data_IF_145431806410
#
_entry.id   IF_145431806410
#
_cell.length_a   1.000
_cell.length_b   1.000
_cell.length_c   1.000
_cell.angle_alpha   90.00
_cell.angle_beta   90.00
_cell.angle_gamma   90.00
#
_symmetry.space_group_name_H-M   'P 1'
#
loop_
_entity.id
_entity.type
_entity.pdbx_description
1 polymer ?
#
# COMPACT_ATOMS: atom_id res chain seq x y z
N UNK A 1 9.57 8.93 -2.30
CA UNK A 1 8.21 8.30 -1.72
C UNK A 1 8.25 7.64 -0.99
N UNK A 2 7.79 7.44 0.30
CA UNK A 2 7.84 6.47 1.24
C UNK A 2 6.48 5.42 1.02
N UNK A 3 6.41 4.66 0.67
CA UNK A 3 5.01 3.79 0.39
C UNK A 3 5.16 2.76 2.08
N UNK A 4 3.90 2.64 2.44
CA UNK A 4 4.11 2.05 3.32
C UNK A 4 2.83 0.43 3.54
N UNK A 5 3.11 -0.62 3.80
CA UNK A 5 1.68 -1.77 3.55
C UNK A 5 1.66 -2.63 4.34
N UNK A 6 0.65 -2.72 4.72
CA UNK A 6 0.39 -4.02 5.48
C UNK A 6 0.28 -5.86 4.92
N UNK A 7 0.42 -6.62 5.10
CA UNK A 7 0.70 -8.21 4.53
C UNK A 7 -1.02 -8.40 4.35
N UNK A 8 -1.83 -8.13 5.31
CA UNK A 8 -2.65 -8.79 5.86
C UNK A 8 -3.86 -7.83 4.52
N UNK A 9 -3.40 -6.54 4.09
CA UNK A 9 -4.26 -5.79 2.95
C UNK A 9 -3.85 -5.99 1.62
N UNK A 10 -2.49 -6.31 1.44
CA UNK A 10 -1.80 -6.54 -0.20
C UNK A 10 -2.25 -7.62 -0.69
N UNK A 11 -2.63 -7.95 -2.19
CA UNK A 11 -2.49 -9.03 -2.47
C UNK A 11 -0.83 -9.60 -2.88
N UNK A 12 -1.13 -10.86 -3.12
CA UNK A 12 0.58 -11.64 -3.64
C UNK A 12 1.80 -10.60 -4.52
N UNK A 13 0.80 -10.00 -6.01
CA UNK A 13 1.29 -10.19 -6.79
C UNK A 13 1.36 -8.58 -6.74
N UNK A 14 1.07 -7.54 -5.91
CA UNK A 14 1.18 -5.98 -5.05
C UNK A 14 2.10 -6.62 -4.48
N UNK A 15 2.34 -7.11 -3.66
CA UNK A 15 3.38 -7.29 -2.37
C UNK A 15 4.65 -7.67 -3.26
N UNK A 16 4.58 -8.29 -4.29
CA UNK A 16 6.07 -8.75 -5.07
C UNK A 16 6.96 -7.44 -5.59
N UNK A 17 5.70 -6.74 -6.20
CA UNK A 17 6.11 -5.45 -6.90
C UNK A 17 6.33 -4.35 -5.84
N UNK A 18 5.77 -4.16 -4.92
CA UNK A 18 6.01 -3.41 -3.78
C UNK A 18 7.69 -4.01 -3.31
N UNK A 19 7.70 -5.00 -2.75
CA UNK A 19 8.92 -5.79 -2.46
C UNK A 19 10.42 -5.18 -3.42
N UNK A 20 10.07 -5.29 -4.93
CA UNK A 20 10.83 -4.28 -5.40
C UNK A 20 11.41 -2.96 -5.70
N UNK A 21 10.28 -2.20 -4.96
CA UNK A 21 10.47 -0.73 -5.18
C UNK A 21 11.04 -0.36 -3.44
N UNK A 22 12.71 -0.01 -3.87
CA UNK A 22 13.32 0.52 -3.10
C UNK A 22 13.01 1.64 -1.08
N UNK A 23 11.79 2.32 -1.65
CA UNK A 23 11.25 2.70 -0.92
C UNK A 23 10.01 2.57 0.11
N UNK A 24 9.64 1.27 -0.21
CA UNK A 24 8.36 0.45 0.21
C UNK A 24 8.85 -0.14 1.14
N UNK A 25 7.76 -0.41 3.03
CA UNK A 25 7.95 -0.80 4.08
C UNK A 25 6.86 -1.68 4.10
N UNK A 26 7.09 -3.05 4.52
CA UNK A 26 6.49 -3.82 5.28
C UNK A 26 6.07 -3.60 6.91
N UNK A 27 4.80 -3.13 6.79
CA UNK A 27 4.43 -3.17 8.49
C UNK A 27 3.74 -4.73 8.55
N UNK A 28 3.42 -4.88 10.18
CA UNK A 28 2.24 -6.22 10.58
C UNK A 28 0.87 -5.43 10.81
N UNK A 29 1.25 -4.28 11.22
CA UNK A 29 -0.45 -3.85 11.31
C UNK A 29 -0.03 -1.62 10.86
N UNK A 30 -0.64 -1.17 10.67
CA UNK A 30 -0.41 0.52 10.18
C UNK A 30 -1.49 0.86 11.48
N UNK A 31 -1.94 0.45 12.53
CA UNK A 31 -2.96 0.72 12.92
C UNK A 31 -4.00 1.50 12.20
N UNK A 32 -3.82 1.50 11.21
CA UNK A 32 -5.37 1.86 10.15
C UNK A 32 -5.86 0.75 10.04
N UNK A 33 -5.71 -0.61 11.17
CA UNK A 33 -6.02 -1.92 10.69
C UNK A 33 -7.54 -1.96 11.15
N UNK A 34 -8.45 -1.41 11.28
CA UNK A 34 -9.50 -1.05 11.40
C UNK A 34 -10.21 -1.01 9.73
N UNK A 35 -9.46 -0.50 9.14
CA UNK A 35 -9.93 -0.11 7.43
C UNK A 35 -9.34 -1.46 6.61
N UNK A 36 -8.57 -2.62 7.44
CA UNK A 36 -8.22 -4.08 6.45
C UNK A 36 -9.28 -4.48 5.95
N UNK A 37 -10.62 -4.57 6.89
CA UNK A 37 -11.81 -4.45 6.67
C UNK A 37 -12.57 -3.88 5.29
N UNK A 38 -12.11 -2.88 5.03
CA UNK A 38 -12.37 -1.83 4.24
C UNK A 38 -12.42 -1.59 2.44
N UNK A 39 -11.35 -2.12 1.98
CA UNK A 39 -10.95 -1.90 1.07
C UNK A 39 -9.48 -2.27 0.52
N UNK A 40 -8.80 -1.83 -0.88
CA UNK A 40 -7.58 -1.63 -0.67
C UNK A 40 -6.99 -0.84 -0.95
N UNK A 41 -5.50 0.23 0.08
CA UNK A 41 -4.90 1.09 0.85
C UNK A 41 -3.61 0.94 0.32
N UNK A 42 -2.87 1.95 0.39
CA UNK A 42 -1.57 2.22 0.93
C UNK A 42 -1.28 3.26 1.28
N UNK A 43 0.04 3.68 1.97
CA UNK A 43 0.39 4.52 3.11
C UNK A 43 0.95 5.20 2.22
N UNK A 44 1.25 6.09 1.79
CA UNK A 44 2.01 6.71 0.89
C UNK A 44 2.27 7.84 1.33
N UNK A 45 3.83 8.48 1.58
CA UNK A 45 4.11 9.70 2.09
C UNK A 45 3.36 9.73 3.96
N UNK A 46 3.05 8.85 4.28
CA UNK A 46 2.06 9.30 5.73
C UNK A 46 0.22 9.51 5.09
N UNK A 47 0.60 9.48 3.96
CA UNK A 47 -1.16 9.68 3.60
C UNK A 47 -1.48 8.74 3.37
N UNK A 48 -2.89 7.95 3.90
CA UNK A 48 -3.86 6.66 3.36
C UNK A 48 -4.15 7.11 1.78
N UNK A 49 -3.81 6.34 1.02
CA UNK A 49 -4.26 6.70 -0.38
C UNK A 49 -4.95 5.13 -0.88
N UNK A 50 -6.73 5.27 -1.15
CA UNK A 50 -7.50 4.44 -1.42
C UNK A 50 -7.69 4.69 -2.74
N UNK A 51 -7.87 3.36 -3.58
CA UNK A 51 -8.64 2.96 -4.90
C UNK A 51 -9.57 1.75 -5.38
N UNK A 52 -9.52 1.89 -6.58
CA UNK A 52 -10.41 0.39 -6.99
C UNK A 52 -9.44 -0.62 -6.62
N UNK A 53 -8.01 -0.77 -7.03
CA UNK A 53 -7.15 -1.64 -6.83
C UNK A 53 -5.98 -0.83 -6.02
N UNK A 54 -4.85 -2.21 -5.67
CA UNK A 54 -3.56 -1.71 -5.32
C UNK A 54 -2.67 -1.60 -5.99
N UNK A 55 -2.78 -1.29 -7.38
CA UNK A 55 -2.17 -1.12 -8.59
C UNK A 55 -2.48 0.25 -8.81
N UNK A 56 -3.82 0.48 -9.26
CA UNK A 56 -4.24 1.50 -9.01
C UNK A 56 -3.55 2.74 -8.11
N UNK A 57 -3.64 2.66 -7.00
CA UNK A 57 -3.10 3.44 -5.75
C UNK A 57 -1.20 3.42 -6.22
N UNK A 58 -0.58 1.98 -6.37
CA UNK A 58 0.58 2.94 -6.95
C UNK A 58 0.98 3.03 -8.54
N UNK A 59 0.18 3.19 -9.29
CA UNK A 59 0.32 3.79 -10.74
C UNK A 59 0.43 5.44 -10.21
N UNK A 60 -0.98 5.96 -9.77
CA UNK A 60 -1.42 7.40 -9.28
C UNK A 60 0.27 7.58 -8.18
N UNK A 61 0.65 7.01 -7.56
CA UNK A 61 1.68 7.37 -6.28
C UNK A 61 2.75 7.69 -7.17
N UNK A 62 3.24 7.05 -8.45
CA UNK A 62 4.27 7.26 -9.20
C UNK A 62 4.72 7.94 -10.43
N UNK A 63 3.82 8.71 -10.40
CA UNK A 63 3.52 9.85 -11.90
C UNK A 63 3.48 11.03 -11.07
N UNK A 64 4.28 11.24 -9.76
CA UNK A 64 4.63 12.48 -9.12
C UNK A 64 6.11 13.08 -9.28
#
# INVERSE_FOLDING_TARGET
>A
MAIEFCLGNVDPETRRRLRSLPDAREATCLEHCGHCDAGPFLVVDGNVSVGGSHGAVLDGAGER
#
